data_IF_974736461469
#
_entry.id   IF_974736461469
#
_cell.length_a   1.000
_cell.length_b   1.000
_cell.length_c   1.000
_cell.angle_alpha   90.00
_cell.angle_beta   90.00
_cell.angle_gamma   90.00
#
_symmetry.space_group_name_H-M   'P 1'
#
loop_
_entity.id
_entity.type
_entity.pdbx_description
1 polymer ?
#
# COMPACT_ATOMS: atom_id res chain seq x y z
N UNK A 1 3.15 -30.87 -16.91
CA UNK A 1 4.50 -30.37 -16.83
C UNK A 1 5.04 -29.17 -16.75
N UNK A 2 5.62 -28.77 -15.58
CA UNK A 2 6.01 -27.43 -15.35
C UNK A 2 7.35 -27.38 -16.53
N UNK A 3 6.84 -26.51 -16.97
CA UNK A 3 7.81 -25.86 -17.99
C UNK A 3 8.91 -24.89 -16.56
N UNK A 4 10.04 -26.11 -16.75
CA UNK A 4 10.89 -24.43 -16.17
C UNK A 4 11.16 -23.27 -16.57
N UNK A 5 10.63 -22.44 -16.49
CA UNK A 5 10.75 -20.81 -16.92
C UNK A 5 12.17 -20.79 -16.71
N UNK A 6 12.80 -20.42 -17.59
CA UNK A 6 14.42 -19.86 -17.41
C UNK A 6 15.09 -18.77 -17.10
N UNK A 7 15.67 -18.34 -15.86
CA UNK A 7 15.59 -16.94 -15.14
C UNK A 7 15.69 -15.87 -16.01
N UNK A 8 16.33 -16.31 -17.73
CA UNK A 8 16.03 -14.83 -18.99
C UNK A 8 14.19 -14.87 -19.25
N UNK A 9 14.05 -16.13 -19.37
CA UNK A 9 12.43 -15.28 -19.46
C UNK A 9 11.74 -15.19 -18.47
N UNK A 10 12.08 -15.36 -17.44
CA UNK A 10 11.63 -14.13 -16.27
C UNK A 10 11.67 -13.11 -15.73
N UNK A 11 12.79 -12.57 -16.27
CA UNK A 11 13.48 -11.45 -16.25
C UNK A 11 12.69 -10.52 -17.55
N UNK A 12 13.06 -10.84 -18.38
CA UNK A 12 12.40 -10.39 -19.70
C UNK A 12 10.58 -10.32 -19.65
N UNK A 13 10.05 -11.43 -18.86
CA UNK A 13 8.33 -11.25 -18.42
C UNK A 13 8.44 -9.94 -17.41
N UNK A 14 9.12 -10.05 -16.31
CA UNK A 14 9.18 -8.94 -15.23
C UNK A 14 9.65 -7.17 -15.87
N UNK A 15 10.45 -7.71 -17.17
CA UNK A 15 10.68 -5.95 -17.49
C UNK A 15 9.86 -5.37 -18.60
N UNK A 16 9.04 -6.26 -19.57
CA UNK A 16 8.04 -6.32 -20.20
C UNK A 16 6.46 -5.63 -19.34
N UNK A 17 6.68 -6.28 -18.51
CA UNK A 17 4.97 -5.71 -17.31
C UNK A 17 5.43 -4.29 -16.09
N UNK A 18 6.62 -4.15 -16.17
CA UNK A 18 6.92 -3.03 -15.60
C UNK A 18 7.05 -1.97 -16.44
N UNK A 19 7.72 -2.28 -17.40
CA UNK A 19 7.57 -1.24 -18.70
C UNK A 19 6.18 -0.97 -19.04
N UNK A 20 5.07 -1.72 -19.46
CA UNK A 20 3.61 -1.23 -19.44
C UNK A 20 2.92 -0.49 -18.38
N UNK A 21 2.81 -1.31 -16.72
CA UNK A 21 2.69 -0.74 -16.02
C UNK A 21 3.39 0.92 -16.32
N UNK A 22 4.53 1.61 -16.48
CA UNK A 22 4.87 2.81 -16.74
C UNK A 22 4.52 3.55 -18.20
N UNK A 23 3.92 2.65 -19.20
CA UNK A 23 3.46 3.28 -20.34
C UNK A 23 1.83 4.48 -19.41
N UNK A 24 1.80 5.27 -20.55
CA UNK A 24 0.67 6.20 -21.40
C UNK A 24 -0.12 5.56 -21.02
N UNK A 25 -1.90 5.74 -20.91
CA UNK A 25 -3.07 5.34 -21.26
C UNK A 25 -3.04 5.36 -22.55
N UNK A 26 -2.60 6.44 -23.58
CA UNK A 26 -2.47 5.95 -25.20
C UNK A 26 -1.46 5.16 -25.81
N UNK A 27 -0.40 4.48 -25.51
CA UNK A 27 0.35 3.27 -25.34
C UNK A 27 0.02 2.51 -25.20
N UNK A 28 0.18 1.24 -26.04
CA UNK A 28 -0.43 -0.64 -25.59
C UNK A 28 0.93 -0.86 -25.91
N UNK A 29 2.44 -0.70 -26.11
CA UNK A 29 3.15 -1.80 -26.90
C UNK A 29 4.21 -1.01 -25.94
N UNK A 30 5.20 -1.86 -25.00
CA UNK A 30 6.63 -1.74 -25.09
C UNK A 30 7.25 -1.62 -26.27
N UNK A 31 8.09 0.31 -26.96
CA UNK A 31 8.71 -0.25 -27.43
C UNK A 31 10.32 -1.21 -27.07
N UNK A 32 10.60 -1.65 -28.55
CA UNK A 32 11.73 -2.41 -28.11
C UNK A 32 13.04 -1.96 -27.43
N UNK A 33 13.57 -0.71 -28.06
CA UNK A 33 14.42 0.08 -27.66
C UNK A 33 14.53 0.45 -26.01
N UNK A 34 13.36 0.06 -25.65
CA UNK A 34 13.45 0.37 -24.06
C UNK A 34 13.24 -0.66 -23.75
N UNK A 35 12.96 -1.59 -23.51
CA UNK A 35 13.02 -2.97 -23.75
C UNK A 35 14.40 -3.46 -23.53
N UNK A 36 15.12 -3.34 -24.69
CA UNK A 36 16.75 -3.52 -24.89
C UNK A 36 17.85 -2.89 -23.78
N UNK A 37 17.26 -1.13 -23.61
CA UNK A 37 17.72 -0.53 -22.37
C UNK A 37 17.65 -1.06 -21.00
N UNK A 38 16.00 -1.52 -20.60
CA UNK A 38 16.13 -1.85 -19.05
C UNK A 38 16.50 -3.16 -19.00
N UNK A 39 16.85 -3.70 -20.05
CA UNK A 39 17.86 -5.15 -19.49
C UNK A 39 19.27 -5.35 -19.99
N UNK A 40 19.70 -3.98 -20.14
CA UNK A 40 21.20 -3.85 -20.70
C UNK A 40 21.61 -5.05 -21.62
N UNK A 41 20.69 -5.23 -22.78
CA UNK A 41 21.50 -5.54 -23.51
C UNK A 41 21.04 -5.21 -25.40
N UNK A 42 21.55 -5.65 -26.00
CA UNK A 42 21.73 -5.11 -27.62
C UNK A 42 20.13 -5.37 -28.22
N UNK A 43 19.80 -4.30 -28.89
CA UNK A 43 18.48 -4.55 -29.19
C UNK A 43 17.85 -6.14 -30.41
N UNK A 44 18.98 -6.40 -30.97
CA UNK A 44 19.13 -7.52 -31.61
C UNK A 44 18.46 -8.98 -30.70
N UNK A 45 19.48 -8.78 -29.47
CA UNK A 45 19.00 -9.82 -28.81
C UNK A 45 17.66 -9.86 -27.74
N UNK A 46 17.22 -8.75 -27.74
CA UNK A 46 16.20 -8.55 -27.14
C UNK A 46 14.83 -8.78 -27.94
N UNK A 47 15.15 -8.33 -29.35
CA UNK A 47 13.90 -9.16 -30.52
C UNK A 47 14.10 -10.39 -30.80
N UNK A 48 15.05 -11.17 -30.47
CA UNK A 48 15.67 -12.76 -30.96
C UNK A 48 14.43 -13.18 -29.49
N UNK A 49 14.62 -13.03 -28.30
CA UNK A 49 13.97 -13.48 -27.20
C UNK A 49 12.41 -13.47 -26.94
N UNK A 50 11.96 -11.93 -27.60
CA UNK A 50 10.79 -11.58 -27.88
C UNK A 50 10.37 -12.38 -28.86
N UNK A 51 10.77 -12.86 -29.67
CA UNK A 51 10.00 -13.81 -30.79
C UNK A 51 10.07 -14.83 -30.55
N UNK A 52 10.93 -15.73 -29.80
CA UNK A 52 10.65 -16.79 -28.90
C UNK A 52 9.48 -16.64 -27.79
N UNK A 53 9.42 -15.88 -27.03
CA UNK A 53 8.18 -15.82 -26.01
C UNK A 53 6.93 -15.22 -26.56
N UNK A 54 6.75 -15.16 -28.01
CA UNK A 54 6.04 -14.90 -29.06
C UNK A 54 5.56 -16.13 -29.36
N UNK A 55 6.19 -16.84 -29.84
CA UNK A 55 6.35 -18.16 -29.70
C UNK A 55 5.45 -19.33 -28.98
N UNK A 56 6.06 -19.00 -27.95
CA UNK A 56 5.13 -19.89 -26.82
C UNK A 56 4.07 -18.74 -26.38
N UNK A 57 3.59 -18.09 -26.71
CA UNK A 57 2.17 -17.51 -26.15
C UNK A 57 1.86 -16.69 -24.93
N UNK A 58 3.25 -15.95 -25.01
CA UNK A 58 3.38 -15.39 -23.55
C UNK A 58 3.64 -13.81 -23.92
N UNK A 59 4.03 -13.59 -24.58
CA UNK A 59 3.93 -12.08 -25.31
C UNK A 59 3.45 -11.84 -27.07
N UNK A 60 2.43 -10.97 -27.38
CA UNK A 60 2.30 -10.40 -28.32
C UNK A 60 3.48 -9.07 -29.01
N UNK A 61 4.14 -9.87 -29.85
CA UNK A 61 5.03 -8.86 -30.67
C UNK A 61 4.47 -8.40 -31.59
N UNK A 62 4.49 -6.96 -32.11
CA UNK A 62 4.25 -6.52 -33.52
C UNK A 62 5.38 -6.06 -34.30
N UNK A 63 6.37 -6.28 -35.24
CA UNK A 63 7.67 -5.89 -35.60
C UNK A 63 7.11 -3.97 -35.95
N UNK A 64 8.01 -3.52 -35.43
CA UNK A 64 8.63 -1.56 -35.65
C UNK A 64 8.02 -1.28 -34.40
N UNK A 65 6.60 -1.71 -34.45
CA UNK A 65 5.99 -1.37 -33.00
C UNK A 65 6.14 -1.47 -31.73
N UNK A 66 6.32 -2.79 -30.79
CA UNK A 66 6.65 -2.91 -29.62
C UNK A 66 6.30 -4.56 -29.28
N UNK A 67 6.09 -5.15 -28.15
CA UNK A 67 5.89 -5.81 -27.37
C UNK A 67 4.75 -5.51 -26.39
N UNK A 68 3.87 -6.71 -26.15
CA UNK A 68 3.33 -6.62 -25.32
C UNK A 68 2.72 -7.94 -24.09
N UNK A 69 2.49 -8.15 -22.71
CA UNK A 69 2.24 -9.09 -22.40
C UNK A 69 1.03 -10.01 -22.99
N UNK A 70 1.04 -10.90 -23.02
CA UNK A 70 -0.49 -11.87 -23.11
C UNK A 70 -0.55 -12.06 -21.51
N UNK A 71 -2.29 -12.47 -21.20
CA UNK A 71 -2.86 -12.91 -20.13
C UNK A 71 -1.49 -13.82 -19.27
N UNK A 72 -1.47 -14.72 -19.63
CA UNK A 72 -0.42 -16.02 -19.61
C UNK A 72 0.99 -15.47 -19.35
N UNK A 73 1.11 -14.80 -19.78
CA UNK A 73 2.79 -13.96 -19.57
C UNK A 73 2.74 -12.42 -18.08
N UNK A 74 1.40 -12.14 -18.39
CA UNK A 74 1.43 -11.15 -17.28
C UNK A 74 1.01 -11.46 -15.72
N UNK A 75 0.23 -13.52 -16.35
CA UNK A 75 0.55 -13.84 -14.76
C UNK A 75 1.92 -14.45 -14.33
N UNK A 76 2.87 -14.69 -15.09
CA UNK A 76 4.28 -15.14 -15.34
C UNK A 76 5.09 -14.18 -14.27
N UNK A 77 4.78 -12.96 -14.97
CA UNK A 77 5.55 -11.69 -14.59
C UNK A 77 5.21 -11.33 -13.33
N UNK A 78 4.01 -11.26 -13.05
CA UNK A 78 3.05 -10.96 -11.68
C UNK A 78 3.62 -11.97 -10.35
N UNK A 79 4.00 -12.61 -10.85
CA UNK A 79 4.57 -13.82 -9.36
C UNK A 79 6.40 -14.02 -9.83
N UNK A 80 7.10 -13.32 -10.48
CA UNK A 80 8.33 -13.46 -10.50
C UNK A 80 8.57 -11.98 -9.63
N UNK A 81 7.33 -10.48 -9.85
CA UNK A 81 7.68 -9.35 -9.18
C UNK A 81 7.49 -9.54 -7.84
N UNK A 82 6.04 -10.50 -7.51
CA UNK A 82 5.97 -10.57 -6.48
C UNK A 82 7.06 -11.32 -5.74
N UNK A 83 7.38 -12.32 -5.86
CA UNK A 83 8.64 -12.98 -5.08
C UNK A 83 9.57 -12.22 -4.83
N UNK A 84 10.04 -11.23 -5.94
CA UNK A 84 10.73 -9.61 -5.97
C UNK A 84 10.80 -9.53 -4.71
N UNK A 85 9.40 -8.38 -4.48
CA UNK A 85 8.94 -7.70 -3.38
C UNK A 85 9.02 -8.11 -2.79
N UNK A 86 8.41 -9.61 -2.11
CA UNK A 86 8.33 -10.21 -0.85
C UNK A 86 9.84 -10.52 -0.28
N UNK A 87 10.86 -10.26 -0.99
CA UNK A 87 12.24 -11.00 -0.83
C UNK A 87 13.22 -9.38 -0.41
N UNK A 88 12.56 -8.38 -1.19
CA UNK A 88 13.12 -7.39 -0.47
C UNK A 88 12.85 -6.66 0.78
N UNK A 89 11.26 -6.82 0.85
CA UNK A 89 10.67 -6.58 2.33
C UNK A 89 11.02 -8.02 3.35
N UNK A 90 11.22 -9.10 3.02
CA UNK A 90 11.98 -9.66 3.88
C UNK A 90 13.34 -9.45 4.54
N UNK A 91 14.41 -9.26 3.48
CA UNK A 91 15.68 -8.96 3.67
C UNK A 91 15.58 -7.82 4.37
N UNK A 92 15.17 -6.24 4.34
CA UNK A 92 14.87 -5.51 5.36
C UNK A 92 14.37 -5.90 6.53
N UNK A 93 13.27 -6.00 6.85
CA UNK A 93 12.28 -6.53 7.75
C UNK A 93 13.12 -6.95 8.76
N UNK A 94 13.21 -8.45 8.35
CA UNK A 94 14.05 -9.61 9.06
C UNK A 94 15.09 -9.70 9.45
N UNK A 95 15.70 -9.52 7.91
CA UNK A 95 17.36 -10.12 7.92
C UNK A 95 18.34 -8.65 8.52
N UNK A 96 17.57 -7.33 8.58
CA UNK A 96 18.10 -5.81 8.91
C UNK A 96 19.26 -5.21 7.91
N UNK A 97 18.39 -5.85 6.65
CA UNK A 97 19.57 -5.02 5.32
C UNK A 97 19.36 -3.85 4.40
N UNK A 98 19.98 -2.66 4.79
CA UNK A 98 19.78 -1.61 3.89
C UNK A 98 18.61 -1.89 2.72
N UNK A 99 18.15 -1.23 2.79
CA UNK A 99 16.43 -1.00 1.75
C UNK A 99 17.30 -0.31 0.46
N UNK A 100 18.36 0.28 0.08
CA UNK A 100 19.37 0.44 -0.63
C UNK A 100 20.43 -0.55 -1.31
N UNK A 101 20.42 -1.65 -0.30
CA UNK A 101 21.02 -2.78 -1.52
C UNK A 101 20.31 -3.58 -1.59
N UNK A 102 19.63 -4.57 -1.11
CA UNK A 102 18.58 -5.42 -1.49
C UNK A 102 17.96 -5.90 -2.62
N UNK A 103 18.04 -4.82 -3.52
CA UNK A 103 17.55 -5.21 -4.75
C UNK A 103 18.32 -5.86 -5.64
N UNK A 104 19.68 -6.21 -5.81
CA UNK A 104 20.70 -7.30 -5.92
C UNK A 104 20.23 -7.91 -5.77
N UNK A 105 19.98 -8.30 -4.19
CA UNK A 105 20.03 -9.60 -3.36
C UNK A 105 18.78 -9.62 -4.01
N UNK A 106 18.05 -9.68 -3.84
CA UNK A 106 16.40 -10.17 -4.50
C UNK A 106 16.28 -10.72 -5.82
N UNK A 107 16.96 -9.66 -6.57
CA UNK A 107 17.06 -10.25 -8.00
C UNK A 107 17.83 -11.48 -8.16
N UNK A 108 18.96 -12.18 -7.21
CA UNK A 108 19.39 -13.18 -7.42
C UNK A 108 18.46 -14.44 -6.56
N UNK A 109 17.62 -14.18 -5.57
CA UNK A 109 16.61 -14.91 -4.83
C UNK A 109 15.72 -15.83 -5.82
N UNK A 110 14.85 -14.54 -6.27
CA UNK A 110 13.81 -15.09 -7.26
C UNK A 110 13.75 -15.84 -7.50
N UNK A 111 13.93 -15.99 -8.43
CA UNK A 111 14.32 -17.32 -9.44
C UNK A 111 14.76 -18.82 -8.46
N UNK A 112 15.18 -18.70 -7.73
CA UNK A 112 15.75 -20.07 -6.30
C UNK A 112 14.94 -19.96 -5.43
N UNK A 113 14.06 -19.51 -4.89
CA UNK A 113 12.93 -19.40 -3.90
C UNK A 113 12.12 -20.18 -4.44
N UNK A 114 11.61 -21.05 -3.78
CA UNK A 114 9.99 -21.35 -4.00
C UNK A 114 9.18 -21.35 -3.83
N UNK A 115 7.66 -21.06 -4.11
CA UNK A 115 6.42 -21.08 -3.98
C UNK A 115 6.28 -21.17 -2.79
N UNK A 116 6.23 -21.99 -2.11
CA UNK A 116 5.78 -22.40 -0.53
C UNK A 116 6.75 -21.28 0.27
N UNK A 117 8.35 -21.31 0.12
CA UNK A 117 8.81 -20.18 0.98
C UNK A 117 8.04 -19.37 0.97
N UNK A 118 8.06 -18.73 -0.55
CA UNK A 118 7.11 -17.11 -0.70
C UNK A 118 5.72 -16.75 -0.19
N UNK A 119 4.97 -17.87 0.30
CA UNK A 119 4.06 -17.94 0.76
C UNK A 119 4.28 -17.88 2.52
N UNK A 120 5.12 -18.44 2.97
CA UNK A 120 5.56 -18.17 3.85
C UNK A 120 6.28 -17.19 4.55
N UNK A 121 7.51 -16.67 3.48
CA UNK A 121 7.40 -14.73 3.98
C UNK A 121 6.15 -14.35 3.92
N UNK A 122 5.57 -14.24 2.85
CA UNK A 122 4.26 -13.53 3.28
C UNK A 122 3.73 -13.23 3.85
N UNK A 123 3.01 -14.66 4.71
CA UNK A 123 2.71 -14.92 5.89
C UNK A 123 3.16 -14.05 6.84
N UNK A 124 4.85 -14.28 6.91
CA UNK A 124 5.78 -13.87 7.87
C UNK A 124 5.37 -12.61 8.23
N UNK A 125 5.49 -11.90 7.23
CA UNK A 125 5.25 -10.36 6.98
C UNK A 125 3.95 -9.97 7.12
N UNK A 126 3.30 -10.43 7.13
CA UNK A 126 1.85 -10.16 7.70
C UNK A 126 0.96 -9.64 6.09
N UNK A 127 1.65 -10.75 5.20
CA UNK A 127 0.71 -10.18 4.30
C UNK A 127 0.72 -8.73 3.64
N UNK A 128 1.95 -7.95 2.97
CA UNK A 128 2.42 -6.78 2.97
C UNK A 128 1.81 -6.36 1.30
N UNK A 129 1.18 -4.94 1.36
CA UNK A 129 0.55 -4.51 0.09
C UNK A 129 1.80 -3.88 -0.50
N UNK A 130 2.94 -3.35 -0.48
CA UNK A 130 3.98 -2.42 -0.67
C UNK A 130 5.12 -3.26 -0.30
N UNK A 131 6.58 -3.26 -0.92
CA UNK A 131 7.81 -3.40 -0.41
C UNK A 131 8.77 -2.06 0.28
N UNK A 132 9.58 -2.49 0.53
CA UNK A 132 10.76 -1.27 1.39
C UNK A 132 10.13 0.09 0.60
N UNK A 133 10.21 0.09 -0.79
CA UNK A 133 10.40 1.23 -1.18
C UNK A 133 8.98 2.04 -1.48
N UNK A 134 8.17 1.42 -1.09
CA UNK A 134 6.77 1.62 -1.53
C UNK A 134 6.11 1.06 -2.69
N UNK A 135 6.66 0.39 -3.59
CA UNK A 135 6.32 -0.50 -4.77
C UNK A 135 5.13 -1.37 -4.17
N UNK A 136 4.07 -1.81 -5.35
CA UNK A 136 2.62 -2.42 -4.81
C UNK A 136 3.02 -3.83 -5.16
N UNK A 137 2.91 -4.64 -4.35
CA UNK A 137 3.19 -6.16 -3.97
C UNK A 137 2.19 -6.76 -4.87
N UNK A 138 2.35 -7.72 -6.14
CA UNK A 138 1.29 -8.43 -6.84
C UNK A 138 0.81 -9.58 -5.92
N UNK A 139 -0.82 -9.81 -5.68
CA UNK A 139 -1.36 -10.54 -5.31
C UNK A 139 -1.19 -11.63 -5.72
N UNK A 140 -1.78 -13.39 -5.02
CA UNK A 140 -1.08 -14.43 -5.63
C UNK A 140 -1.65 -14.81 -6.85
N UNK A 141 -3.17 -14.05 -7.50
CA UNK A 141 -3.28 -14.33 -8.78
C UNK A 141 -2.88 -13.53 -9.75
N UNK A 142 -2.00 -12.90 -9.21
CA UNK A 142 -1.18 -11.34 -10.17
C UNK A 142 -2.07 -10.56 -10.16
N UNK A 143 -3.12 -9.84 -9.64
CA UNK A 143 -4.00 -8.54 -9.28
C UNK A 143 -2.26 -7.81 -8.65
N UNK A 144 -2.27 -6.52 -9.66
CA UNK A 144 -1.30 -5.63 -9.20
C UNK A 144 -2.31 -3.93 -8.53
N UNK A 145 -2.57 -3.73 -7.83
CA UNK A 145 -2.88 -2.30 -6.87
C UNK A 145 -1.89 -1.57 -7.72
N UNK A 146 -3.01 -0.37 -8.47
CA UNK A 146 -2.75 0.97 -8.69
C UNK A 146 -2.38 2.11 -8.13
N UNK A 147 -2.26 2.45 -7.08
CA UNK A 147 -2.60 3.54 -6.13
C UNK A 147 -2.49 4.74 -7.04
N UNK A 148 -2.85 5.59 -7.30
CA UNK A 148 -2.94 7.32 -7.68
C UNK A 148 -2.23 7.86 -6.92
N UNK A 149 -0.65 8.23 -6.71
CA UNK A 149 -0.26 9.37 -5.60
C UNK A 149 0.39 10.53 -6.22
N UNK A 150 -0.11 12.01 -5.83
CA UNK A 150 1.16 12.71 -6.35
C UNK A 150 2.51 12.88 -5.97
N UNK A 151 3.14 13.15 -6.40
CA UNK A 151 4.76 13.79 -6.52
C UNK A 151 5.04 14.93 -5.33
N UNK A 152 5.94 15.15 -4.75
CA UNK A 152 6.50 15.98 -3.87
C UNK A 152 6.57 17.33 -5.01
N UNK A 153 6.52 17.33 -6.36
CA UNK A 153 6.53 18.67 -7.06
C UNK A 153 4.77 18.82 -7.52
N UNK A 154 3.92 17.93 -7.33
CA UNK A 154 2.53 17.83 -7.88
C UNK A 154 1.27 18.39 -6.54
N UNK A 155 1.81 17.45 -5.51
CA UNK A 155 1.14 17.92 -4.19
C UNK A 155 0.88 19.36 -3.46
N UNK A 156 -0.27 19.58 -3.23
CA UNK A 156 -0.85 21.06 -2.34
C UNK A 156 1.02 21.59 -1.25
N UNK A 157 0.79 22.82 -1.62
CA UNK A 157 2.23 23.35 -0.97
C UNK A 157 1.43 23.77 0.33
N UNK A 158 1.70 23.83 1.39
CA UNK A 158 1.68 23.72 3.07
C UNK A 158 0.75 22.57 3.85
N UNK A 159 0.93 21.94 3.33
CA UNK A 159 -0.19 20.39 3.91
C UNK A 159 1.32 19.12 4.10
N UNK A 160 0.47 18.34 5.22
CA UNK A 160 1.72 17.51 5.60
C UNK A 160 1.34 16.65 4.42
N UNK A 161 2.44 15.70 4.28
CA UNK A 161 1.93 14.69 3.25
C UNK A 161 2.99 13.24 3.72
N UNK A 162 2.44 12.24 3.47
CA UNK A 162 2.88 11.22 3.84
C UNK A 162 3.82 10.65 2.62
N UNK A 163 4.96 9.97 2.62
CA UNK A 163 6.21 9.51 1.62
C UNK A 163 5.24 8.06 1.13
N UNK A 164 4.39 7.95 -0.04
CA UNK A 164 4.42 6.19 -0.16
C UNK A 164 4.98 5.50 -1.07
N UNK A 165 5.53 6.00 -1.93
CA UNK A 165 6.85 5.53 -2.80
C UNK A 165 7.95 5.94 -3.29
N UNK A 166 9.22 5.60 -3.38
CA UNK A 166 10.25 6.45 -4.32
C UNK A 166 10.54 5.35 -5.34
N UNK A 167 10.25 5.97 -6.57
CA UNK A 167 9.99 5.40 -7.76
C UNK A 167 11.31 4.93 -8.39
N UNK A 168 12.66 5.66 -8.19
CA UNK A 168 13.52 5.65 -8.67
C UNK A 168 14.08 4.40 -7.38
N UNK A 169 15.34 3.39 -7.94
CA UNK A 169 15.67 2.33 -6.96
C UNK A 169 17.43 2.31 -7.05
N UNK A 170 17.51 3.42 -8.13
CA UNK A 170 19.24 3.75 -8.09
C UNK A 170 19.82 3.61 -6.52
N UNK A 171 20.57 3.00 -6.48
CA UNK A 171 21.06 3.02 -4.89
C UNK A 171 21.72 4.31 -4.44
N UNK A 172 22.37 5.70 -5.63
CA UNK A 172 22.69 6.94 -4.79
C UNK A 172 21.64 7.52 -4.54
N UNK A 173 20.11 7.37 -5.08
CA UNK A 173 19.15 7.89 -5.33
C UNK A 173 18.51 7.66 -3.99
N UNK A 174 18.13 6.31 -3.69
CA UNK A 174 18.04 5.90 -2.31
C UNK A 174 18.64 6.46 -0.94
N UNK A 175 19.73 6.34 -1.12
CA UNK A 175 20.85 6.85 -0.33
C UNK A 175 20.47 8.67 0.20
N UNK A 176 20.30 9.11 -0.65
CA UNK A 176 20.14 10.39 -1.08
C UNK A 176 18.33 10.74 -0.13
N UNK A 177 17.55 9.93 -0.90
CA UNK A 177 15.84 9.47 0.22
C UNK A 177 16.12 9.36 1.25
N UNK A 178 17.18 8.37 2.08
CA UNK A 178 17.21 7.90 3.50
C UNK A 178 17.75 9.37 4.17
N UNK A 179 18.96 10.36 3.55
CA UNK A 179 19.61 10.98 4.57
C UNK A 179 18.40 12.50 4.63
N UNK A 180 17.67 12.26 3.59
CA UNK A 180 16.44 13.54 3.81
C UNK A 180 15.46 12.79 4.52
N UNK A 181 15.35 11.64 5.03
CA UNK A 181 13.78 10.88 5.65
C UNK A 181 12.97 10.86 4.66
N UNK A 182 13.33 10.84 3.46
CA UNK A 182 12.14 10.35 2.48
C UNK A 182 11.70 9.32 2.02
N UNK A 183 11.84 8.55 3.14
CA UNK A 183 11.56 6.65 2.99
C UNK A 183 9.77 6.72 2.88
N UNK A 184 9.41 5.41 2.61
CA UNK A 184 7.61 5.31 2.59
C UNK A 184 7.54 5.19 4.20
N UNK A 185 6.25 6.14 4.46
CA UNK A 185 5.54 5.92 6.00
C UNK A 185 6.47 6.92 6.54
N UNK A 186 7.14 7.65 6.15
CA UNK A 186 7.52 9.19 6.41
C UNK A 186 6.54 10.48 6.09
N UNK A 187 6.52 11.30 7.05
CA UNK A 187 5.95 12.69 6.75
C UNK A 187 5.99 14.38 6.80
N UNK A 188 6.72 14.59 5.90
CA UNK A 188 6.47 16.17 5.23
C UNK A 188 5.95 16.55 4.89
N UNK A 189 6.39 18.22 4.63
CA UNK A 189 5.54 19.01 4.11
C UNK A 189 6.19 19.90 2.67
N UNK A 190 5.19 19.99 1.94
CA UNK A 190 6.20 21.22 0.97
C UNK A 190 5.77 22.45 1.48
N UNK A 191 6.89 23.35 1.02
CA UNK A 191 6.94 24.67 2.31
C UNK A 191 6.81 26.00 1.07
N UNK A 192 7.52 25.23 -0.08
CA UNK A 192 7.47 26.08 -1.41
C UNK A 192 8.29 25.37 -2.37
N UNK A 193 8.01 25.83 -3.45
CA UNK A 193 8.69 25.48 -4.69
C UNK A 193 9.04 26.77 -5.49
N UNK A 194 10.58 26.76 -5.57
CA UNK A 194 11.14 27.47 -6.78
C UNK A 194 11.51 27.23 -7.68
N UNK A 195 10.40 27.38 -9.07
CA UNK A 195 10.59 26.90 -10.25
C UNK A 195 12.25 27.37 -10.98
N UNK A 196 12.84 29.02 -10.55
CA UNK A 196 13.49 29.39 -10.85
C UNK A 196 14.98 28.37 -10.62
N UNK A 197 14.86 28.58 -9.34
CA UNK A 197 15.87 27.57 -8.72
C UNK A 197 15.88 26.15 -9.16
N UNK A 198 15.25 25.57 -9.65
CA UNK A 198 14.35 24.28 -9.96
C UNK A 198 14.49 23.65 -8.68
N UNK A 199 13.95 23.64 -7.47
CA UNK A 199 14.16 23.13 -6.46
C UNK A 199 12.91 23.13 -5.21
N UNK A 200 12.74 22.43 -4.49
CA UNK A 200 11.44 22.29 -3.63
C UNK A 200 12.21 22.80 -2.01
N UNK A 201 11.30 23.52 -1.32
CA UNK A 201 11.82 23.67 -0.29
C UNK A 201 10.70 22.75 0.80
N UNK A 202 11.04 21.84 1.33
CA UNK A 202 10.74 20.90 2.56
C UNK A 202 10.83 21.28 4.07
N UNK A 203 9.49 20.69 4.95
CA UNK A 203 10.08 20.29 6.10
C UNK A 203 9.98 19.05 6.86
N UNK A 204 10.54 18.76 7.35
CA UNK A 204 10.40 16.91 7.88
C UNK A 204 11.00 16.77 9.32
N UNK A 205 10.58 15.78 10.26
CA UNK A 205 11.40 15.89 11.27
C UNK A 205 11.91 17.27 12.38
N UNK A 206 11.02 18.76 12.15
CA UNK A 206 11.77 19.70 12.92
C UNK A 206 12.49 20.24 11.81
N UNK A 207 12.80 19.63 10.62
CA UNK A 207 14.38 20.67 10.50
C UNK A 207 13.30 20.89 8.71
N UNK A 208 14.58 22.48 7.78
CA UNK A 208 14.01 22.40 6.96
C UNK A 208 15.08 22.12 5.96
N UNK A 209 14.73 21.58 4.78
CA UNK A 209 15.66 21.42 3.70
C UNK A 209 15.02 21.36 1.82
N UNK A 210 16.57 21.53 1.38
CA UNK A 210 15.92 21.92 0.09
C UNK A 210 16.48 20.75 -0.88
N UNK A 211 15.70 20.33 -1.55
CA UNK A 211 15.88 19.12 -2.78
C UNK A 211 15.37 19.70 -4.09
N UNK A 212 16.25 19.23 -5.53
CA UNK A 212 15.85 19.43 -6.08
C UNK A 212 14.57 18.99 -7.36
N UNK A 213 14.20 19.80 -7.97
CA UNK A 213 12.52 18.88 -8.40
C UNK A 213 13.21 17.95 -9.52
N UNK A 214 14.06 17.42 -9.25
CA UNK A 214 14.16 16.03 -10.05
C UNK A 214 13.97 14.98 -9.10
N UNK A 215 14.65 15.15 -8.19
CA UNK A 215 14.49 13.97 -6.88
C UNK A 215 12.99 14.18 -6.23
N UNK A 216 12.45 15.64 -6.58
CA UNK A 216 11.09 15.83 -6.10
C UNK A 216 10.39 15.43 -6.59
N UNK A 217 10.15 14.91 -7.67
CA UNK A 217 9.07 14.24 -8.93
C UNK A 217 9.36 12.89 -8.68
N UNK A 218 10.54 12.03 -8.22
CA UNK A 218 10.57 10.82 -8.18
C UNK A 218 10.35 10.13 -6.49
N UNK A 219 9.77 11.20 -5.65
CA UNK A 219 9.10 10.88 -4.39
C UNK A 219 7.49 10.91 -4.08
N UNK A 220 6.64 10.03 -4.51
CA UNK A 220 5.40 10.09 -4.05
C UNK A 220 4.52 10.05 -2.83
N UNK A 221 3.88 10.63 -2.98
CA UNK A 221 3.07 11.10 -1.70
C UNK A 221 1.28 11.33 -1.37
N UNK A 222 0.82 11.39 -0.26
CA UNK A 222 -0.45 10.97 -0.08
C UNK A 222 -0.93 12.52 0.89
N UNK A 223 -1.76 13.07 0.96
CA UNK A 223 -1.87 14.22 1.48
C UNK A 223 -2.36 13.24 2.97
N UNK A 224 -2.36 13.53 4.18
CA UNK A 224 -2.48 12.98 5.10
C UNK A 224 -4.56 13.04 5.41
N UNK A 225 -5.26 14.51 4.98
CA UNK A 225 -6.45 14.83 5.08
C UNK A 225 -7.62 13.83 4.03
N UNK A 226 -6.51 13.44 2.91
CA UNK A 226 -7.56 12.66 2.40
C UNK A 226 -7.76 11.61 2.70
N UNK A 227 -7.31 10.60 3.66
CA UNK A 227 -7.88 8.98 4.27
C UNK A 227 -8.32 9.62 4.95
N UNK A 228 -9.10 10.78 5.70
CA UNK A 228 -10.24 11.01 7.06
C UNK A 228 -11.53 11.36 6.18
N UNK A 229 -11.35 12.06 4.56
CA UNK A 229 -12.49 12.40 4.22
C UNK A 229 -12.99 11.19 3.50
N UNK A 230 -11.92 10.09 3.24
CA UNK A 230 -12.47 9.01 2.12
C UNK A 230 -12.86 8.04 3.49
N UNK A 231 -12.62 8.00 4.92
CA UNK A 231 -12.97 7.31 5.44
C UNK A 231 -14.52 7.95 5.90
N UNK A 232 -14.46 9.13 5.76
CA UNK A 232 -16.23 9.83 6.18
C UNK A 232 -17.00 9.82 5.35
N UNK A 233 -16.63 9.61 4.59
CA UNK A 233 -17.35 9.38 2.60
C UNK A 233 -17.99 7.82 2.55
N UNK A 234 -16.70 7.21 2.71
CA UNK A 234 -17.25 6.09 2.74
C UNK A 234 -18.77 5.26 3.87
N UNK A 235 -18.55 6.04 4.70
CA UNK A 235 -19.61 5.71 5.60
C UNK A 235 -21.02 6.03 5.56
N UNK A 236 -21.14 6.99 4.50
CA UNK A 236 -22.08 7.82 4.07
C UNK A 236 -22.70 7.15 2.26
N UNK A 237 -22.05 6.10 2.25
CA UNK A 237 -22.50 5.41 0.61
C UNK A 237 -23.28 4.14 1.51
N UNK A 238 -22.91 3.41 2.09
CA UNK A 238 -23.23 2.39 2.82
C UNK A 238 -24.69 2.71 3.68
N UNK A 239 -24.90 3.48 4.44
CA UNK A 239 -26.33 4.14 5.23
C UNK A 239 -27.62 4.05 4.27
N UNK A 240 -27.80 3.49 3.10
CA UNK A 240 -28.85 3.64 2.04
C UNK A 240 -29.12 2.21 1.61
N UNK A 241 -29.71 1.32 2.66
CA UNK A 241 -30.03 -0.08 2.08
C UNK A 241 -30.54 -0.61 3.39
N UNK A 242 -31.19 -0.88 4.33
CA UNK A 242 -31.81 -1.38 5.14
C UNK A 242 -33.05 -1.61 5.61
N UNK A 243 -34.52 -2.87 5.23
CA UNK A 243 -35.84 -1.98 4.93
C UNK A 243 -35.87 -1.97 6.55
N UNK A 244 -36.70 -1.19 7.16
CA UNK A 244 -36.98 -0.91 8.70
C UNK A 244 -37.38 -1.99 9.16
N UNK A 245 -37.37 -2.81 9.95
CA UNK A 245 -37.63 -3.28 10.90
C UNK A 245 -38.28 -3.12 11.97
N UNK A 246 -39.42 -3.09 12.34
CA UNK A 246 -40.50 -2.75 13.13
C UNK A 246 -40.03 -2.75 14.73
N UNK A 247 -40.20 -1.86 14.95
CA UNK A 247 -39.64 -0.93 16.72
C UNK A 247 -39.88 -2.17 17.82
N UNK A 248 -38.86 -2.93 18.32
CA UNK A 248 -39.24 -2.99 19.95
C UNK A 248 -39.07 -1.92 20.56
N UNK A 249 -39.88 -1.64 21.56
CA UNK A 249 -39.82 -0.79 22.73
C UNK A 249 -38.72 -0.62 23.08
N UNK A 250 -37.74 0.35 23.69
CA UNK A 250 -36.60 0.68 24.26
C UNK A 250 -36.68 0.06 25.72
N UNK A 251 -35.91 -0.69 26.08
CA UNK A 251 -35.10 -1.36 27.58
C UNK A 251 -34.71 0.07 28.01
N UNK A 252 -35.41 0.60 29.10
CA UNK A 252 -34.75 1.35 29.92
C UNK A 252 -33.82 0.93 31.05
N UNK A 253 -32.38 0.90 30.56
CA UNK A 253 -31.54 0.73 31.50
C UNK A 253 -30.92 1.89 32.53
N UNK A 254 -31.61 1.72 34.19
CA UNK A 254 -31.86 2.97 34.98
C UNK A 254 -30.90 2.93 36.02
N UNK A 255 -29.89 1.87 35.71
CA UNK A 255 -28.72 2.21 37.01
C UNK A 255 -27.06 2.45 35.97
N UNK A 256 -26.49 3.09 36.03
CA UNK A 256 -25.18 3.60 35.38
C UNK A 256 -24.22 3.03 36.15
N UNK A 257 -23.73 2.46 37.21
CA UNK A 257 -22.96 2.02 38.09
C UNK A 257 -22.21 0.97 37.46
N UNK A 258 -22.36 0.25 36.56
CA UNK A 258 -21.02 -0.48 35.71
C UNK A 258 -21.26 -0.67 34.34
N UNK A 259 -20.52 -0.18 33.59
CA UNK A 259 -19.69 -0.10 32.11
C UNK A 259 -19.40 -1.29 31.93
N UNK A 260 -20.59 -2.62 31.63
CA UNK A 260 -20.39 -4.10 31.36
C UNK A 260 -20.45 -3.33 29.90
N UNK A 261 -19.30 -3.33 29.33
CA UNK A 261 -18.79 -3.62 27.38
C UNK A 261 -19.81 -4.56 27.15
N UNK A 262 -20.59 -4.48 26.77
CA UNK A 262 -21.87 -5.68 25.63
C UNK A 262 -20.31 -6.59 25.12
N UNK A 263 -20.36 -8.03 25.98
CA UNK A 263 -19.48 -9.01 25.17
C UNK A 263 -20.03 -9.80 23.74
N UNK A 264 -20.30 -9.05 22.62
CA UNK A 264 -20.93 -9.79 21.73
C UNK A 264 -20.18 -9.16 20.54
N UNK A 265 -19.78 -9.47 20.05
CA UNK A 265 -19.20 -9.31 18.54
C UNK A 265 -20.18 -8.67 17.69
N UNK A 266 -19.65 -7.80 16.40
CA UNK A 266 -20.89 -7.51 15.55
C UNK A 266 -21.36 -8.86 14.82
N UNK A 267 -22.44 -8.85 14.12
CA UNK A 267 -22.97 -9.95 13.10
C UNK A 267 -22.38 -9.39 12.10
N UNK A 268 -21.83 -10.55 11.13
CA UNK A 268 -21.07 -10.43 9.95
C UNK A 268 -21.30 -9.87 8.53
N UNK A 269 -20.77 -8.79 8.74
CA UNK A 269 -21.11 -7.70 7.74
C UNK A 269 -21.46 -6.37 8.30
N UNK A 270 -21.76 -6.34 9.57
CA UNK A 270 -22.10 -4.83 10.23
C UNK A 270 -20.78 -4.63 10.18
N UNK A 271 -20.70 -2.90 10.24
CA UNK A 271 -20.12 -2.61 10.65
C UNK A 271 -20.37 -1.14 11.62
N UNK A 272 -19.86 -1.15 12.93
CA UNK A 272 -20.37 -0.41 13.77
C UNK A 272 -19.69 1.20 14.12
N UNK A 273 -19.79 2.53 14.09
CA UNK A 273 -19.15 3.56 14.58
C UNK A 273 -19.81 4.35 15.56
N UNK A 274 -19.11 4.34 16.58
CA UNK A 274 -19.33 4.96 17.73
C UNK A 274 -18.78 6.22 17.74
N UNK A 275 -19.43 7.31 18.04
CA UNK A 275 -18.90 8.56 18.29
C UNK A 275 -19.15 9.37 19.42
N UNK A 276 -18.46 9.79 20.20
CA UNK A 276 -18.51 10.40 21.71
C UNK A 276 -17.95 11.44 21.66
N UNK A 277 -18.68 12.66 22.15
CA UNK A 277 -17.93 14.22 22.56
C UNK A 277 -18.10 14.35 23.80
N UNK A 278 -17.26 14.93 24.38
CA UNK A 278 -17.46 15.59 26.01
C UNK A 278 -17.07 16.90 26.08
N UNK A 279 -17.59 17.85 26.82
CA UNK A 279 -17.67 19.13 26.98
C UNK A 279 -17.67 19.47 28.33
N UNK A 280 -16.59 20.19 28.98
CA UNK A 280 -16.32 20.46 30.51
C UNK A 280 -15.59 21.50 30.29
N UNK A 281 -16.26 22.70 30.98
CA UNK A 281 -15.64 23.99 31.50
C UNK A 281 -14.73 24.58 30.20
N UNK A 282 -15.10 24.87 29.15
CA UNK A 282 -14.43 25.11 27.70
C UNK A 282 -13.80 24.08 26.96
N UNK A 283 -13.22 22.93 27.54
CA UNK A 283 -12.43 21.82 27.41
C UNK A 283 -13.49 20.99 26.54
N UNK A 284 -12.60 20.08 25.53
CA UNK A 284 -13.66 18.83 25.05
C UNK A 284 -12.81 17.98 24.75
N UNK A 285 -13.20 16.84 24.49
CA UNK A 285 -12.58 15.60 24.07
C UNK A 285 -13.71 14.90 22.84
N UNK A 286 -13.24 13.88 22.24
CA UNK A 286 -14.10 13.70 20.96
C UNK A 286 -13.34 12.29 21.17
N UNK A 287 -13.92 11.13 20.98
CA UNK A 287 -13.58 9.34 20.91
C UNK A 287 -14.68 8.93 19.69
N UNK A 288 -13.98 8.46 18.16
CA UNK A 288 -14.28 7.90 17.69
C UNK A 288 -14.28 6.58 17.36
N UNK A 289 -14.69 5.52 17.42
CA UNK A 289 -14.72 4.05 17.25
C UNK A 289 -15.11 3.62 16.23
N UNK A 290 -14.61 3.01 15.18
CA UNK A 290 -15.29 2.03 14.40
C UNK A 290 -14.90 0.83 14.51
N UNK A 291 -15.94 -0.21 14.46
CA UNK A 291 -15.59 -2.05 14.81
C UNK A 291 -16.26 -2.81 13.61
N UNK A 292 -15.54 -4.08 13.12
CA UNK A 292 -16.06 -4.70 12.07
C UNK A 292 -15.68 -6.17 12.40
N UNK A 293 -16.30 -7.17 12.09
CA UNK A 293 -15.96 -8.66 11.72
C UNK A 293 -14.80 -8.71 11.21
N UNK A 294 -14.15 -9.70 11.41
CA UNK A 294 -13.11 -10.17 10.40
C UNK A 294 -13.08 -11.84 10.02
N UNK A 295 -13.68 -11.83 8.97
CA UNK A 295 -13.89 -13.35 8.26
C UNK A 295 -14.89 -13.99 8.96
N UNK A 296 -15.55 -13.97 10.40
CA UNK A 296 -16.73 -14.61 10.58
C UNK A 296 -16.72 -13.44 12.26
N UNK A 297 -18.08 -13.70 12.90
CA UNK A 297 -18.61 -13.06 13.70
C UNK A 297 -17.39 -13.26 14.79
N UNK A 298 -17.16 -14.26 15.42
CA UNK A 298 -16.32 -14.64 16.13
C UNK A 298 -14.69 -13.87 16.07
N UNK A 299 -14.42 -13.26 15.22
CA UNK A 299 -13.31 -12.32 15.52
C UNK A 299 -13.81 -11.06 14.69
N UNK A 300 -13.37 -10.02 15.67
CA UNK A 300 -13.38 -8.39 15.59
C UNK A 300 -12.42 -7.79 16.14
N UNK A 301 -12.32 -6.17 14.60
CA UNK A 301 -11.24 -5.63 14.77
C UNK A 301 -11.54 -4.48 15.41
N UNK A 302 -11.16 -3.44 16.09
CA UNK A 302 -11.81 -2.46 16.13
C UNK A 302 -10.51 -1.11 15.98
N UNK A 303 -10.50 0.34 15.68
CA UNK A 303 -9.90 1.28 15.81
C UNK A 303 -10.53 2.11 16.45
N UNK A 304 -9.51 2.68 17.41
CA UNK A 304 -10.15 4.23 18.11
C UNK A 304 -9.51 4.94 18.09
N UNK A 305 -9.78 6.76 17.68
CA UNK A 305 -9.26 7.52 17.59
C UNK A 305 -9.80 8.73 18.25
N UNK A 306 -9.10 9.42 19.66
CA UNK A 306 -9.42 10.51 20.57
C UNK A 306 -8.56 11.43 19.92
N UNK A 307 -9.41 12.58 20.01
CA UNK A 307 -8.90 13.98 19.94
C UNK A 307 -9.39 14.83 21.20
N UNK A 308 -8.77 15.44 20.98
CA UNK A 308 -9.03 16.63 23.05
C UNK A 308 -8.63 17.81 22.82
N UNK A 309 -9.28 18.74 23.35
CA UNK A 309 -8.30 20.17 23.79
C UNK A 309 -8.65 20.49 25.45
N UNK A 310 -7.79 20.89 25.76
CA UNK A 310 -7.70 21.16 27.61
C UNK A 310 -6.87 22.45 27.79
N UNK A 311 -7.15 23.34 26.29
CA UNK A 311 -7.00 24.83 27.29
C UNK A 311 -5.72 25.41 26.82
N UNK A 312 -4.85 24.14 26.87
CA UNK A 312 -3.16 24.74 26.82
C UNK A 312 -3.32 24.41 25.48
N UNK A 313 -3.99 23.61 24.93
CA UNK A 313 -3.82 23.17 23.19
C UNK A 313 -5.03 21.72 22.68
N UNK A 314 -4.79 22.40 21.30
CA UNK A 314 -5.96 21.27 20.91
C UNK A 314 -4.68 20.24 20.02
N UNK A 315 -5.26 19.01 20.16
CA UNK A 315 -4.37 17.45 19.30
C UNK A 315 -5.43 16.29 19.60
N UNK A 316 -4.55 15.13 18.57
CA UNK A 316 -5.30 14.25 18.58
C UNK A 316 -4.70 13.41 19.58
N UNK A 317 -4.96 12.48 20.36
CA UNK A 317 -4.55 11.52 21.39
C UNK A 317 -4.40 10.69 21.06
N UNK A 318 -4.13 9.16 21.90
CA UNK A 318 -3.29 8.17 21.27
C UNK A 318 -5.09 7.03 20.24
N UNK A 319 -4.31 6.67 19.81
CA UNK A 319 -5.11 5.64 18.84
C UNK A 319 -4.59 4.25 18.90
N UNK A 320 -5.98 3.57 19.33
CA UNK A 320 -5.69 2.08 20.02
C UNK A 320 -6.27 1.40 18.39
N UNK A 321 -5.81 -0.11 18.54
CA UNK A 321 -6.40 -1.20 17.50
C UNK A 321 -6.10 -1.57 18.50
N UNK A 322 -7.62 -2.68 18.31
CA UNK A 322 -7.99 -4.44 19.21
C UNK A 322 -8.60 -4.91 18.18
N UNK A 323 -7.88 -5.84 18.52
CA UNK A 323 -8.30 -7.27 18.07
C UNK A 323 -9.34 -8.36 18.98
N UNK A 324 -10.79 -8.93 19.30
CA UNK A 324 -11.43 -9.61 20.06
C UNK A 324 -11.29 -10.90 19.50
N UNK A 325 -11.30 -11.64 20.16
CA UNK A 325 -11.72 -12.97 19.63
C UNK A 325 -12.79 -13.31 20.55
N UNK A 326 -13.99 -14.08 20.20
CA UNK A 326 -15.20 -14.56 20.74
C UNK A 326 -15.10 -16.06 21.01
N UNK A 327 -14.53 -16.90 21.94
CA UNK A 327 -14.26 -18.32 22.38
C UNK A 327 -15.28 -18.88 22.32
N UNK A 328 -16.83 -18.34 23.06
CA UNK A 328 -17.86 -19.00 23.12
C UNK A 328 -18.78 -18.50 22.85
N UNK A 329 -19.93 -19.04 22.67
CA UNK A 329 -20.90 -18.12 21.97
C UNK A 329 -22.43 -19.16 22.56
N UNK A 330 -23.45 -17.75 23.12
CA UNK A 330 -24.04 -18.47 23.74
C UNK A 330 -25.07 -19.75 22.37
N UNK A 331 -25.51 -20.60 23.00
CA UNK A 331 -26.34 -21.90 22.16
C UNK A 331 -27.25 -21.73 22.88
N UNK A 332 -28.50 -21.70 22.02
CA UNK A 332 -29.98 -22.20 22.26
C UNK A 332 -29.79 -23.31 23.58
N UNK A 333 -29.86 -23.30 25.29
CA UNK A 333 -29.84 -24.48 26.20
C UNK A 333 -28.56 -24.88 26.81
N UNK A 334 -27.53 -23.66 27.37
CA UNK A 334 -27.17 -24.12 28.32
C UNK A 334 -26.56 -22.92 29.06
N UNK A 335 -27.18 -23.00 30.66
CA UNK A 335 -27.29 -21.76 31.30
C UNK A 335 -25.97 -21.19 31.36
#
# INVERSE_FOLDING_TARGET
>A
SQMLTSHTVENYLKAIFLAQVALLPSEQLVPMGQLASALGVVPGTATTMVKALAESGLVRYEPYAGVRLTPAGEKLAARVLRRHRLIELFLVQVMGMSWTEVHDEAEHLEHAVSDRLIERIDEMLGRPSADPHGDPIPGPEGTLSRPVYDTLMTCTVGEDVTVRRVSDQDSEFLRFAERHDLKPGQVVRVEDRDPAADCVKLRGQGREFTIGARAASKVLVEVIGALVLMVLLSSSAFAQAAPARKSAEPFAITDNSFLVEEAFNQDRGVVQSIAGAVFVSGNWSFNFTQEWPIASQAHQFSYSVSALDNGDGSGVGDSQLNYRYQALTEGPGRP
#
